data_IF_868791165412
#
_entry.id   IF_868791165412
#
_cell.length_a   1.000
_cell.length_b   1.000
_cell.length_c   1.000
_cell.angle_alpha   90.00
_cell.angle_beta   90.00
_cell.angle_gamma   90.00
#
_symmetry.space_group_name_H-M   'P 1'
#
loop_
_entity.id
_entity.type
_entity.pdbx_description
1 polymer ?
#
# COMPACT_ATOMS: atom_id res chain seq x y z
N UNK A 1 -8.01 -7.78 -75.98
CA UNK A 1 -6.94 -8.70 -75.32
C UNK A 1 -6.71 -8.12 -73.51
N UNK A 2 -7.68 -9.57 -72.78
CA UNK A 2 -7.53 -8.81 -71.25
C UNK A 2 -6.41 -9.67 -70.67
N UNK A 3 -5.50 -8.69 -70.13
CA UNK A 3 -4.72 -9.26 -69.12
C UNK A 3 -4.84 -10.20 -67.76
N UNK A 4 -5.01 -11.28 -67.74
CA UNK A 4 -5.27 -11.94 -66.61
C UNK A 4 -3.79 -11.42 -65.64
N UNK A 5 -4.00 -10.72 -64.74
CA UNK A 5 -3.05 -10.69 -63.35
C UNK A 5 -2.90 -11.71 -62.61
N UNK A 6 -2.07 -12.56 -62.44
CA UNK A 6 -2.55 -13.41 -61.14
C UNK A 6 -1.76 -12.92 -60.49
N UNK A 7 -2.17 -12.75 -58.96
CA UNK A 7 -2.24 -12.95 -58.11
C UNK A 7 -0.96 -13.82 -57.36
N UNK A 8 0.39 -13.71 -57.09
CA UNK A 8 0.75 -14.64 -56.96
C UNK A 8 0.46 -14.64 -55.15
N UNK A 9 -0.28 -15.33 -55.23
CA UNK A 9 -0.29 -15.70 -53.35
C UNK A 9 1.37 -16.00 -52.73
N UNK A 10 1.24 -14.84 -51.73
CA UNK A 10 2.28 -15.04 -50.69
C UNK A 10 2.38 -16.10 -50.14
N UNK A 11 3.15 -17.51 -50.46
CA UNK A 11 3.34 -18.42 -49.67
C UNK A 11 4.35 -18.07 -48.72
N UNK A 12 4.14 -17.54 -47.32
CA UNK A 12 5.26 -17.15 -46.35
C UNK A 12 5.63 -19.14 -45.63
N UNK A 13 7.07 -19.21 -44.92
CA UNK A 13 7.12 -20.31 -45.05
C UNK A 13 6.45 -20.52 -43.89
N UNK A 14 6.52 -21.71 -43.05
CA UNK A 14 5.56 -22.68 -42.11
C UNK A 14 6.08 -21.59 -40.88
N UNK A 15 7.80 -21.33 -40.74
CA UNK A 15 8.68 -20.84 -39.32
C UNK A 15 8.15 -19.49 -39.24
N UNK A 16 7.51 -18.38 -40.05
CA UNK A 16 6.75 -17.17 -40.98
C UNK A 16 5.52 -17.70 -39.64
N UNK A 17 4.79 -18.07 -40.17
CA UNK A 17 3.28 -18.10 -39.56
C UNK A 17 3.34 -18.70 -38.04
N UNK A 18 4.65 -19.44 -37.82
CA UNK A 18 4.89 -19.85 -35.99
C UNK A 18 5.49 -18.67 -35.14
N UNK A 19 6.33 -18.00 -35.66
CA UNK A 19 6.45 -16.78 -35.10
C UNK A 19 5.84 -15.62 -35.53
N UNK A 20 5.06 -15.42 -35.85
CA UNK A 20 3.63 -14.38 -36.07
C UNK A 20 2.88 -14.97 -35.22
N UNK A 21 2.46 -16.24 -34.70
CA UNK A 21 1.49 -16.66 -33.88
C UNK A 21 2.16 -16.52 -32.43
N UNK A 22 3.05 -16.26 -32.01
CA UNK A 22 3.72 -16.54 -30.60
C UNK A 22 4.15 -14.56 -30.29
N UNK A 23 4.10 -13.88 -31.98
CA UNK A 23 4.01 -12.43 -31.11
C UNK A 23 2.72 -11.85 -31.13
N UNK A 24 1.77 -12.70 -31.71
CA UNK A 24 0.09 -12.89 -30.98
C UNK A 24 0.26 -12.80 -29.35
N UNK A 25 0.66 -14.00 -29.47
CA UNK A 25 0.30 -14.84 -27.74
C UNK A 25 1.23 -13.63 -26.90
N UNK A 26 2.46 -12.99 -27.50
CA UNK A 26 3.29 -12.54 -25.82
C UNK A 26 2.71 -10.99 -26.23
N UNK A 27 1.73 -10.74 -27.37
CA UNK A 27 1.13 -9.45 -27.01
C UNK A 27 -0.03 -9.06 -26.24
N UNK A 28 -0.70 -10.37 -26.67
CA UNK A 28 -1.82 -10.83 -26.20
C UNK A 28 -1.88 -11.06 -24.30
N UNK A 29 -0.71 -11.60 -23.99
CA UNK A 29 -0.24 -12.11 -22.16
C UNK A 29 -0.07 -10.55 -21.91
N UNK A 30 1.39 -9.71 -23.03
CA UNK A 30 1.39 -8.25 -22.27
C UNK A 30 0.63 -7.14 -21.63
N UNK A 31 -0.50 -8.03 -22.70
CA UNK A 31 -1.51 -6.54 -22.38
C UNK A 31 -2.31 -6.66 -20.88
N UNK A 32 -2.09 -8.42 -20.65
CA UNK A 32 -3.49 -8.68 -19.68
C UNK A 32 -2.64 -8.04 -18.41
N UNK A 33 -1.07 -8.09 -18.14
CA UNK A 33 -0.53 -7.81 -17.08
C UNK A 33 -0.54 -6.77 -16.19
N UNK A 34 -0.92 -5.57 -17.25
CA UNK A 34 -1.17 -4.18 -17.22
C UNK A 34 -1.51 -3.65 -16.51
N UNK A 35 -3.11 -4.36 -16.95
CA UNK A 35 -4.32 -3.76 -16.19
C UNK A 35 -5.04 -4.08 -14.66
N UNK A 36 -4.72 -4.52 -13.54
CA UNK A 36 -4.78 -4.92 -12.49
C UNK A 36 -4.33 -4.22 -11.37
N UNK A 37 -3.42 -2.75 -11.92
CA UNK A 37 -2.94 -1.96 -10.44
C UNK A 37 -3.32 -0.63 -10.48
N UNK A 38 -4.99 -0.71 -9.31
CA UNK A 38 -5.18 0.44 -8.74
C UNK A 38 -4.65 0.88 -7.88
N UNK A 39 -3.36 2.47 -7.98
CA UNK A 39 -3.15 3.07 -6.67
C UNK A 39 -4.05 4.36 -6.70
N UNK A 40 -3.91 5.25 -5.57
CA UNK A 40 -4.84 6.06 -4.95
C UNK A 40 -4.23 7.30 -5.79
N UNK A 41 -3.53 7.58 -6.95
CA UNK A 41 -3.47 8.81 -7.53
C UNK A 41 -4.09 7.95 -8.97
N UNK A 42 -5.21 9.24 -8.75
CA UNK A 42 -6.64 9.05 -10.15
C UNK A 42 -5.73 8.94 -11.56
N UNK A 43 -6.25 8.08 -12.58
CA UNK A 43 -5.56 8.19 -13.40
C UNK A 43 -6.14 6.77 -14.32
N UNK A 44 -7.33 6.94 -15.39
CA UNK A 44 -8.04 5.98 -16.24
C UNK A 44 -7.68 4.92 -16.67
N UNK A 45 -8.38 3.55 -16.47
CA UNK A 45 -9.15 3.11 -17.08
C UNK A 45 -8.66 2.08 -18.35
N UNK A 46 -9.08 0.58 -18.15
CA UNK A 46 -9.50 0.31 -18.96
C UNK A 46 -10.30 -1.29 -18.40
N UNK A 47 -11.04 -1.85 -18.78
CA UNK A 47 -12.17 -2.85 -17.88
C UNK A 47 -11.59 -4.23 -17.89
N UNK A 48 -11.08 -4.76 -16.86
CA UNK A 48 -11.53 -6.27 -17.08
C UNK A 48 -11.64 -6.27 -15.08
N UNK A 49 -12.39 -6.58 -14.23
CA UNK A 49 -12.59 -6.92 -13.06
C UNK A 49 -12.98 -5.58 -12.33
N UNK A 50 -13.34 -4.75 -11.66
CA UNK A 50 -13.82 -3.87 -11.16
C UNK A 50 -12.54 -3.77 -10.01
N UNK A 51 -11.83 -3.39 -9.28
CA UNK A 51 -10.90 -3.34 -8.36
C UNK A 51 -11.70 -1.92 -7.06
N UNK A 52 -11.56 -2.55 -6.23
CA UNK A 52 -12.49 -1.54 -5.03
C UNK A 52 -11.56 0.27 -5.07
N UNK A 53 -11.68 0.67 -4.43
CA UNK A 53 -11.29 1.87 -4.36
C UNK A 53 -10.54 1.51 -2.90
N UNK A 54 -9.48 2.35 -2.54
CA UNK A 54 -8.82 2.30 -1.35
C UNK A 54 -8.50 3.79 -0.91
N UNK A 55 -8.87 3.95 0.01
CA UNK A 55 -8.62 5.66 1.13
C UNK A 55 -7.72 5.41 2.33
N UNK A 56 -7.77 6.42 2.86
CA UNK A 56 -6.95 6.16 3.73
C UNK A 56 -7.73 7.51 4.65
N UNK A 57 -8.20 7.34 6.06
CA UNK A 57 -8.60 8.65 6.83
C UNK A 57 -8.05 8.45 8.16
N UNK A 58 -7.81 9.67 8.81
CA UNK A 58 -7.68 10.03 9.96
C UNK A 58 -8.62 10.47 11.27
N UNK A 59 -8.94 10.24 12.11
CA UNK A 59 -9.91 10.76 12.98
C UNK A 59 -11.55 10.88 12.09
N UNK A 60 -11.53 9.95 11.29
CA UNK A 60 -12.50 10.40 10.27
C UNK A 60 -12.35 11.54 9.66
N UNK A 61 -11.42 11.96 9.36
CA UNK A 61 -11.40 13.02 7.75
C UNK A 61 -10.16 12.24 7.20
N UNK A 62 -10.26 12.80 5.46
CA UNK A 62 -9.22 12.60 4.75
C UNK A 62 -7.96 12.90 5.08
N UNK A 63 -7.27 11.58 5.47
CA UNK A 63 -5.66 11.75 5.39
C UNK A 63 -4.82 12.92 4.81
N UNK A 64 -4.32 13.08 6.08
CA UNK A 64 -3.46 14.94 5.77
C UNK A 64 -1.95 14.69 6.77
N UNK A 65 -0.55 14.54 6.02
CA UNK A 65 0.67 14.28 6.16
C UNK A 65 1.00 15.79 7.33
N UNK A 66 0.28 16.64 6.70
CA UNK A 66 0.83 17.90 7.64
C UNK A 66 0.25 18.86 8.39
N UNK A 67 -0.63 17.48 9.64
CA UNK A 67 -0.62 17.46 11.34
C UNK A 67 0.14 17.39 12.18
N UNK A 68 0.26 18.69 12.51
CA UNK A 68 1.09 18.89 13.46
C UNK A 68 0.49 18.90 14.82
N UNK A 69 0.83 17.47 15.29
CA UNK A 69 0.92 17.08 16.89
C UNK A 69 1.40 17.66 17.91
N UNK A 70 -0.14 18.03 19.05
CA UNK A 70 0.15 18.90 19.99
C UNK A 70 0.46 17.53 21.14
N UNK A 71 1.74 17.84 21.73
CA UNK A 71 2.09 16.83 22.84
C UNK A 71 1.88 17.69 24.15
N UNK A 72 1.07 17.06 24.96
CA UNK A 72 1.15 17.23 26.13
C UNK A 72 1.44 16.63 27.14
N UNK A 73 2.32 16.66 28.65
CA UNK A 73 2.66 15.67 29.46
C UNK A 73 1.46 14.43 29.53
N UNK A 74 1.45 13.56 29.38
CA UNK A 74 0.39 12.68 29.74
C UNK A 74 -1.10 12.57 29.56
N UNK A 75 -0.75 13.38 28.24
CA UNK A 75 -2.48 13.48 27.21
C UNK A 75 -1.92 12.84 26.13
N UNK A 76 -2.86 11.65 25.78
CA UNK A 76 -2.48 11.02 24.88
C UNK A 76 -2.84 11.47 23.33
N UNK A 77 -2.32 11.43 22.53
CA UNK A 77 -2.52 11.71 21.02
C UNK A 77 -3.38 10.72 20.13
N UNK A 78 -4.73 11.24 19.65
CA UNK A 78 -5.25 10.47 18.78
C UNK A 78 -4.84 10.98 17.43
N UNK A 79 -4.69 9.57 16.68
CA UNK A 79 -3.78 9.16 15.72
C UNK A 79 -4.76 7.75 15.09
N UNK A 80 -6.08 7.82 15.06
CA UNK A 80 -6.68 6.60 14.32
C UNK A 80 -6.97 7.01 13.12
N UNK A 81 -5.59 6.16 12.52
CA UNK A 81 -5.72 5.37 10.65
C UNK A 81 -6.83 4.64 10.53
N UNK A 82 -7.60 5.21 9.88
CA UNK A 82 -8.75 3.96 9.23
C UNK A 82 -7.97 3.47 7.49
N UNK A 83 -7.91 2.62 7.17
CA UNK A 83 -8.17 1.87 5.81
C UNK A 83 -9.13 1.47 5.20
N UNK A 84 -9.82 2.09 4.40
CA UNK A 84 -10.98 1.39 3.78
C UNK A 84 -10.93 1.39 2.44
N UNK A 85 -11.25 0.14 1.90
CA UNK A 85 -11.75 -0.61 0.48
C UNK A 85 -12.46 -1.09 0.47
N UNK A 86 -13.07 -0.39 -0.65
CA UNK A 86 -14.62 -0.75 -0.91
C UNK A 86 -14.98 -2.05 -1.61
N UNK A 87 -14.28 -3.01 -1.67
CA UNK A 87 -14.08 -4.31 -2.38
C UNK A 87 -13.99 -4.61 -3.66
N UNK A 88 -13.90 -5.55 -4.40
CA UNK A 88 -13.49 -6.11 -5.46
C UNK A 88 -14.22 -7.27 -5.85
N UNK A 89 -14.67 -7.59 -7.22
CA UNK A 89 -15.08 -8.27 -7.92
C UNK A 89 -13.99 -10.20 -7.77
N UNK A 90 -12.64 -9.42 -7.47
CA UNK A 90 -11.80 -10.83 -7.68
C UNK A 90 -11.27 -10.30 -6.01
N UNK A 91 -10.63 -11.29 -5.73
CA UNK A 91 -9.73 -11.28 -4.04
C UNK A 91 -8.50 -10.20 -4.27
N UNK A 92 -8.32 -9.76 -3.20
CA UNK A 92 -6.95 -8.67 -3.64
C UNK A 92 -6.09 -8.65 -2.34
N UNK A 93 -4.93 -8.57 -2.41
CA UNK A 93 -4.18 -7.37 -0.97
C UNK A 93 -4.70 -6.58 -1.32
N UNK A 94 -4.74 -5.44 0.26
CA UNK A 94 -5.25 -4.35 0.41
C UNK A 94 -3.34 -4.33 1.41
N UNK A 95 -2.45 -3.48 0.48
CA UNK A 95 -1.32 -3.09 1.53
C UNK A 95 -1.52 -1.79 2.27
N UNK A 96 -0.89 -1.80 3.59
CA UNK A 96 -0.40 0.05 3.70
C UNK A 96 0.95 -0.20 3.77
N UNK A 97 1.57 0.82 3.27
CA UNK A 97 3.26 0.97 3.50
C UNK A 97 3.26 2.01 4.95
N UNK A 98 4.20 1.99 5.54
CA UNK A 98 4.64 3.48 6.75
C UNK A 98 6.13 3.89 6.24
N UNK A 99 5.96 4.85 6.12
CA UNK A 99 7.04 5.85 6.72
C UNK A 99 6.87 6.61 7.77
N UNK A 100 7.32 6.14 8.95
CA UNK A 100 8.13 6.31 10.08
C UNK A 100 9.63 7.02 10.36
N UNK A 101 9.22 8.68 10.91
CA UNK A 101 10.26 9.09 11.37
C UNK A 101 10.73 9.51 12.93
N UNK A 102 11.97 9.52 13.27
CA UNK A 102 11.80 10.24 14.34
C UNK A 102 11.28 8.98 15.69
N UNK A 103 11.48 7.82 15.19
CA UNK A 103 10.60 6.56 16.07
C UNK A 103 11.65 5.31 15.71
N UNK A 104 11.98 4.82 17.27
CA UNK A 104 12.69 3.17 16.68
C UNK A 104 11.33 2.11 16.96
N UNK A 105 11.62 1.62 16.20
CA UNK A 105 11.08 -0.02 16.09
C UNK A 105 11.52 -0.79 17.21
N UNK A 106 10.83 -1.19 18.05
CA UNK A 106 11.55 -2.55 19.22
C UNK A 106 11.09 -3.23 18.60
N UNK A 107 11.43 -4.48 19.48
CA UNK A 107 11.16 -6.17 18.53
C UNK A 107 9.42 -6.72 19.40
N UNK A 108 9.36 -5.72 19.79
CA UNK A 108 8.00 -6.30 20.03
C UNK A 108 7.14 -5.72 19.61
N UNK A 109 7.00 -4.80 18.03
CA UNK A 109 6.58 -3.90 17.17
C UNK A 109 6.41 -2.87 17.86
N UNK A 110 6.24 -2.14 18.99
CA UNK A 110 5.94 -1.12 19.56
C UNK A 110 7.35 0.23 18.78
N UNK A 111 6.68 1.17 18.50
CA UNK A 111 7.88 2.16 18.00
C UNK A 111 7.69 3.47 19.15
N UNK A 112 8.76 3.42 19.46
CA UNK A 112 9.15 4.43 20.61
C UNK A 112 9.97 5.65 20.47
N UNK A 113 9.74 7.03 20.25
CA UNK A 113 10.53 8.00 20.70
C UNK A 113 11.36 7.90 22.08
N UNK A 114 12.71 7.87 21.97
CA UNK A 114 13.81 8.38 23.09
C UNK A 114 14.32 9.55 23.25
N UNK A 115 14.30 10.26 24.19
CA UNK A 115 15.26 11.01 24.77
C UNK A 115 16.78 10.56 24.28
N UNK A 116 17.73 11.29 24.81
CA UNK A 116 19.35 10.97 24.96
C UNK A 116 19.74 10.04 26.11
N UNK A 117 19.03 10.37 27.25
CA UNK A 117 19.08 8.99 28.11
C UNK A 117 18.40 7.49 27.88
N UNK A 118 17.97 7.42 26.66
CA UNK A 118 17.26 6.41 26.55
C UNK A 118 15.55 6.29 27.01
N UNK A 119 14.97 7.35 27.88
CA UNK A 119 13.44 7.01 28.46
C UNK A 119 12.60 7.79 27.52
N UNK A 120 11.75 6.32 27.35
CA UNK A 120 10.78 6.43 26.37
C UNK A 120 9.60 8.09 26.63
N UNK A 121 9.31 8.47 25.85
CA UNK A 121 8.33 9.90 26.04
C UNK A 121 7.10 9.40 24.90
N UNK A 122 7.41 8.65 23.89
CA UNK A 122 6.20 8.16 23.28
C UNK A 122 6.00 7.04 22.90
N UNK A 123 5.65 6.46 22.75
CA UNK A 123 5.14 5.12 22.55
C UNK A 123 3.48 4.66 21.46
N UNK A 124 3.56 3.65 21.05
CA UNK A 124 2.56 3.72 19.78
C UNK A 124 2.97 2.14 19.04
N UNK A 125 1.91 1.01 18.57
CA UNK A 125 2.03 0.04 17.48
C UNK A 125 0.90 0.19 16.51
N UNK A 126 1.27 -0.89 15.42
CA UNK A 126 0.08 -1.00 14.84
C UNK A 126 -0.28 -2.27 15.36
N UNK A 127 -1.71 -2.55 14.59
CA UNK A 127 -2.21 -3.93 15.23
C UNK A 127 -1.59 -4.95 14.13
N UNK A 128 -1.14 -5.77 15.04
CA UNK A 128 0.00 -6.89 14.04
C UNK A 128 -0.86 -7.87 14.17
N UNK A 129 -1.77 -8.17 14.52
CA UNK A 129 -2.74 -9.71 14.88
C UNK A 129 -3.96 -9.15 13.67
N UNK A 130 -4.10 -8.08 13.56
CA UNK A 130 -5.34 -8.23 11.99
C UNK A 130 -4.20 -7.91 10.84
N UNK A 131 -3.11 -7.66 10.83
CA UNK A 131 -2.36 -7.07 9.55
C UNK A 131 -1.20 -7.96 9.38
N UNK A 132 -0.66 -8.85 8.18
CA UNK A 132 0.50 -9.16 8.46
C UNK A 132 1.73 -8.55 7.90
N UNK A 133 2.76 -8.58 8.64
CA UNK A 133 3.78 -7.70 8.19
C UNK A 133 4.90 -8.30 7.60
N UNK A 134 5.26 -7.81 6.38
CA UNK A 134 6.35 -7.87 5.46
C UNK A 134 7.52 -6.37 5.16
N UNK A 135 8.84 -6.52 5.04
CA UNK A 135 9.54 -5.75 4.70
C UNK A 135 9.87 -5.59 3.17
N UNK A 136 9.60 -4.77 2.36
CA UNK A 136 10.17 -4.80 0.80
C UNK A 136 10.88 -3.61 0.72
N UNK A 137 12.14 -3.91 0.20
CA UNK A 137 13.26 -2.80 -0.14
C UNK A 137 13.67 -1.65 0.80
N UNK A 138 13.58 -2.53 2.75
CA UNK A 138 13.49 -1.89 3.26
C UNK A 138 12.16 -0.59 4.57
N UNK A 139 11.58 -1.10 3.48
CA UNK A 139 9.91 -0.40 4.01
C UNK A 139 9.25 -1.72 4.69
N UNK A 140 8.58 -0.65 5.44
CA UNK A 140 7.93 -2.01 6.59
C UNK A 140 6.48 -1.48 5.58
N UNK A 141 6.11 -2.85 5.19
CA UNK A 141 4.61 -2.95 4.67
C UNK A 141 3.82 -3.98 5.34
N UNK A 142 2.76 -3.37 5.38
CA UNK A 142 1.90 -4.26 6.14
C UNK A 142 0.41 -4.96 5.06
N UNK A 143 0.37 -6.01 5.05
CA UNK A 143 -1.07 -6.81 4.48
C UNK A 143 -2.43 -7.22 4.73
N UNK A 144 -3.39 -7.54 4.02
CA UNK A 144 -4.56 -8.57 4.24
C UNK A 144 -5.13 -8.76 2.85
N UNK A 145 -5.14 -9.87 2.78
CA UNK A 145 -6.03 -10.69 1.97
C UNK A 145 -7.50 -10.24 1.97
N UNK A 146 -7.88 -9.38 1.30
CA UNK A 146 -9.93 -9.42 1.08
C UNK A 146 -10.44 -10.06 0.16
N UNK A 147 -11.00 -11.06 0.38
CA UNK A 147 -11.64 -11.99 -0.37
C UNK A 147 -12.72 -11.61 -1.50
N UNK A 148 -13.50 -12.15 -2.82
CA UNK A 148 -14.24 -11.59 -3.86
C UNK A 148 -15.46 -10.96 -2.82
N UNK A 149 -15.55 -9.40 -3.75
CA UNK A 149 -16.35 -8.74 -2.92
C UNK A 149 -17.11 -8.59 -1.15
N UNK A 150 -15.21 -8.71 -0.90
CA UNK A 150 -14.96 -8.20 0.93
C UNK A 150 -14.59 -7.00 0.69
N UNK A 151 -14.81 -6.07 1.58
CA UNK A 151 -14.38 -4.85 2.18
C UNK A 151 -14.06 -4.50 3.63
N UNK A 152 -12.99 -4.14 3.68
CA UNK A 152 -11.93 -3.70 4.27
C UNK A 152 -12.09 -2.42 5.29
N UNK A 153 -12.28 -2.05 6.79
CA UNK A 153 -12.72 -0.54 6.69
C UNK A 153 -12.24 -0.74 8.11
N UNK A 154 -10.97 -1.08 8.58
CA UNK A 154 -9.90 -1.29 9.83
C UNK A 154 -9.10 -0.24 10.22
N UNK A 155 -9.34 0.58 11.44
CA UNK A 155 -8.12 1.04 12.32
C UNK A 155 -6.98 0.17 12.00
N UNK A 156 -5.86 0.98 11.50
CA UNK A 156 -4.30 0.27 11.83
C UNK A 156 -3.68 0.00 12.57
N UNK A 157 -4.15 1.23 13.68
CA UNK A 157 -3.30 1.27 14.77
C UNK A 157 -3.59 1.05 15.92
N UNK A 158 -3.14 0.42 17.08
CA UNK A 158 -3.50 -0.62 18.40
C UNK A 158 -3.93 0.67 18.90
N UNK A 159 -4.58 0.37 20.13
CA UNK A 159 -5.47 0.99 21.17
C UNK A 159 -6.14 2.09 20.45
N UNK A 160 -7.05 1.86 19.77
CA UNK A 160 -7.51 3.01 19.38
C UNK A 160 -6.93 3.71 18.44
N UNK A 161 -5.78 4.07 18.18
CA UNK A 161 -4.64 5.07 17.27
C UNK A 161 -4.27 5.46 17.98
N UNK A 162 -3.79 5.50 19.29
CA UNK A 162 -3.84 6.24 20.72
C UNK A 162 -1.87 6.30 20.54
N UNK A 163 -1.46 7.50 20.17
CA UNK A 163 0.19 7.78 20.43
C UNK A 163 0.27 8.03 22.13
N UNK A 164 0.70 7.09 23.37
CA UNK A 164 1.20 7.85 24.31
C UNK A 164 1.79 8.40 24.78
N UNK A 165 1.67 9.21 25.56
CA UNK A 165 2.77 10.38 25.70
C UNK A 165 3.15 9.97 27.47
N UNK A 166 4.52 10.04 27.54
CA UNK A 166 4.95 9.36 29.01
C UNK A 166 4.37 10.42 30.02
N UNK A 167 3.58 10.54 31.14
CA UNK A 167 3.34 11.48 31.89
C UNK A 167 4.33 11.64 33.15
N UNK A 168 5.38 11.49 33.26
CA UNK A 168 6.49 11.73 33.83
C UNK A 168 7.64 12.83 33.01
N UNK A 169 6.91 13.17 31.92
CA UNK A 169 7.42 14.32 30.93
C UNK A 169 7.01 15.76 31.27
N UNK A 170 8.18 16.76 31.61
CA UNK A 170 7.57 18.52 31.93
C UNK A 170 7.55 19.00 30.66
N UNK A 171 7.02 19.50 30.74
CA UNK A 171 6.37 20.85 29.79
C UNK A 171 7.75 21.57 29.08
N UNK A 172 9.07 21.75 30.10
CA UNK A 172 10.17 22.09 29.81
C UNK A 172 10.85 21.42 28.77
N UNK A 173 10.94 19.84 29.20
CA UNK A 173 11.52 18.85 28.15
C UNK A 173 11.35 18.57 26.93
N UNK A 174 9.71 18.48 26.76
CA UNK A 174 8.80 19.06 25.62
C UNK A 174 9.20 20.03 24.35
N UNK A 175 9.92 20.97 24.96
CA UNK A 175 10.63 22.45 23.82
C UNK A 175 11.92 21.57 23.32
N UNK A 176 12.27 20.69 23.89
CA UNK A 176 13.88 19.78 23.10
C UNK A 176 13.33 18.81 22.41
N UNK A 177 12.01 18.38 21.90
CA UNK A 177 11.51 17.70 21.31
C UNK A 177 12.05 17.96 19.86
N UNK A 178 12.29 16.74 18.69
CA UNK A 178 12.62 17.24 17.41
C UNK A 178 11.45 17.57 16.84
N UNK A 179 10.97 18.42 15.80
CA UNK A 179 9.58 18.62 15.54
C UNK A 179 9.89 17.90 13.70
N UNK A 180 10.39 16.68 13.73
CA UNK A 180 10.54 15.82 12.38
C UNK A 180 9.90 14.63 12.89
N UNK A 181 9.29 14.49 14.04
CA UNK A 181 8.37 12.88 14.41
C UNK A 181 7.20 12.88 13.26
N UNK A 182 7.27 11.87 12.44
CA UNK A 182 6.41 11.51 11.50
C UNK A 182 5.91 10.32 11.44
N UNK A 183 4.83 10.26 11.35
CA UNK A 183 4.12 8.94 10.86
C UNK A 183 3.29 9.36 9.65
N UNK A 184 3.53 8.46 8.80
CA UNK A 184 2.72 8.44 7.17
C UNK A 184 2.63 7.19 6.83
N UNK A 185 1.44 7.33 5.81
CA UNK A 185 0.51 5.50 5.86
C UNK A 185 0.25 6.07 4.53
N UNK A 186 0.16 4.93 3.88
CA UNK A 186 0.34 5.09 2.28
C UNK A 186 -0.73 3.46 1.71
N UNK A 187 -1.60 3.38 1.38
CA UNK A 187 -3.08 2.50 0.82
C UNK A 187 -2.46 2.10 -0.50
N UNK A 188 -2.60 1.13 -0.62
CA UNK A 188 -2.72 0.91 -2.18
C UNK A 188 -3.67 -0.81 -1.75
N UNK A 189 -4.04 -1.37 -3.14
CA UNK A 189 -5.08 -2.50 -3.23
C UNK A 189 -4.37 -3.28 -4.73
N UNK A 190 -4.53 -4.35 -4.86
CA UNK A 190 -4.00 -5.49 -6.01
C UNK A 190 -4.50 -6.59 -6.14
N UNK A 191 -5.16 -7.33 -7.48
CA UNK A 191 -5.07 -8.27 -7.24
C UNK A 191 -4.34 -9.80 -6.63
N UNK A 192 -5.21 -10.50 -5.55
CA UNK A 192 -4.58 -11.34 -5.40
C UNK A 192 -3.56 -12.49 -6.15
N UNK A 193 -4.68 -13.14 -7.41
CA UNK A 193 -4.05 -13.84 -8.31
C UNK A 193 -3.15 -13.08 -9.23
N UNK A 194 -2.12 -14.29 -9.63
CA UNK A 194 -1.16 -13.67 -10.60
C UNK A 194 0.17 -13.31 -9.80
N UNK A 195 0.22 -13.51 -8.87
CA UNK A 195 1.43 -13.31 -7.68
C UNK A 195 2.32 -14.04 -6.99
N UNK A 196 3.18 -14.27 -7.11
CA UNK A 196 3.85 -15.57 -6.24
C UNK A 196 4.11 -15.15 -4.59
N UNK A 197 3.71 -14.09 -4.68
CA UNK A 197 4.03 -13.48 -3.14
C UNK A 197 3.41 -12.28 -2.70
N UNK A 198 2.91 -11.50 -1.14
CA UNK A 198 2.70 -10.40 -1.40
C UNK A 198 3.86 -9.54 -1.46
N UNK A 199 5.17 -9.68 -1.43
CA UNK A 199 6.18 -9.07 -1.85
C UNK A 199 6.00 -8.52 -3.19
N UNK A 200 5.52 -9.49 -4.49
CA UNK A 200 6.10 -8.87 -5.53
C UNK A 200 5.01 -8.71 -5.77
N UNK A 201 3.26 -8.89 -5.15
CA UNK A 201 2.51 -8.22 -5.53
C UNK A 201 2.49 -6.58 -5.03
N UNK A 202 2.95 -6.40 -4.04
CA UNK A 202 3.27 -4.60 -3.48
C UNK A 202 4.40 -3.99 -4.30
N UNK A 203 5.31 -4.71 -4.65
CA UNK A 203 6.65 -4.51 -6.04
C UNK A 203 5.93 -3.93 -7.56
N UNK A 204 4.69 -4.79 -7.60
CA UNK A 204 4.44 -4.50 -8.88
C UNK A 204 3.09 -3.24 -8.98
N UNK A 205 2.74 -2.69 -7.85
CA UNK A 205 1.93 -1.54 -7.88
C UNK A 205 2.85 0.10 -7.33
N UNK A 206 4.35 -0.41 -6.58
CA UNK A 206 4.75 0.40 -6.57
C UNK A 206 6.07 0.91 -6.93
N UNK A 207 6.07 0.76 -8.78
CA UNK A 207 6.84 0.75 -9.62
C UNK A 207 7.64 2.25 -9.84
#
# INVERSE_FOLDING_TARGET
MAGEGKLKGLHLPLRAYIMYLLLICFALTGVTFSKYVTSTYGGDSARVAKIGSVTVTENGEPYNSDVIWRVAPGADITKNAVISFSGSELACYVFFETEVTGFERQADGTYCYKDSSGRVWLSWSFKESEWEHITVDGKDVYYKIAGANESVDESVMANGGLITVNPEITASELKNMPDNLSINIKACAVQYGGFESPEAAYRAVNK
#
